data_IF_591072773961
#
_entry.id   IF_591072773961
#
_cell.length_a   1.000
_cell.length_b   1.000
_cell.length_c   1.000
_cell.angle_alpha   90.00
_cell.angle_beta   90.00
_cell.angle_gamma   90.00
#
_symmetry.space_group_name_H-M   'P 1'
#
loop_
_entity.id
_entity.type
_entity.pdbx_description
1 polymer ?
#
# COMPACT_ATOMS: atom_id res chain seq x y z
N UNK A 1 9.62 0.58 -9.99
CA UNK A 1 9.19 2.07 -10.52
C UNK A 1 9.97 3.09 -10.56
N UNK A 2 9.78 4.42 -10.26
CA UNK A 2 10.50 5.52 -10.80
C UNK A 2 9.63 6.35 -10.19
N UNK A 3 10.45 6.99 -9.52
CA UNK A 3 10.38 8.36 -8.18
C UNK A 3 11.01 9.11 -8.31
N UNK A 4 10.82 10.74 -8.62
CA UNK A 4 11.69 11.69 -8.86
C UNK A 4 12.79 11.23 -9.62
N UNK A 5 12.85 10.28 -10.43
CA UNK A 5 13.89 10.14 -11.70
C UNK A 5 14.61 9.06 -11.12
N UNK A 6 14.63 8.60 -9.93
CA UNK A 6 14.98 7.10 -8.99
C UNK A 6 14.46 5.64 -9.39
N UNK A 7 15.03 4.81 -9.53
CA UNK A 7 14.42 3.21 -9.50
C UNK A 7 14.32 2.98 -7.93
N UNK A 8 12.71 2.54 -7.91
CA UNK A 8 12.83 1.96 -6.26
C UNK A 8 12.39 0.64 -6.57
N UNK A 9 12.33 -0.45 -5.93
CA UNK A 9 11.66 -1.54 -5.81
C UNK A 9 10.21 -1.58 -4.60
N UNK A 10 9.26 -1.88 -5.08
CA UNK A 10 8.09 -2.03 -4.37
C UNK A 10 8.52 -2.85 -3.23
N UNK A 11 9.08 -3.72 -3.46
CA UNK A 11 9.25 -5.17 -2.49
C UNK A 11 10.52 -4.56 -0.99
N UNK A 12 11.08 -3.91 -2.08
CA UNK A 12 12.04 -3.33 -0.62
C UNK A 12 10.99 -2.13 0.39
N UNK A 13 10.74 -1.57 -0.16
CA UNK A 13 9.37 -0.78 0.71
C UNK A 13 8.59 -1.74 1.70
N UNK A 14 7.75 -2.24 0.85
CA UNK A 14 7.41 -3.41 1.47
C UNK A 14 7.91 -4.14 3.42
N UNK A 15 9.02 -4.66 2.63
CA UNK A 15 10.25 -5.30 3.41
C UNK A 15 10.54 -4.27 4.73
N UNK A 16 10.54 -3.32 4.26
CA UNK A 16 11.04 -1.78 5.61
C UNK A 16 9.43 -2.47 6.21
N UNK A 17 8.32 -1.80 5.64
CA UNK A 17 7.37 -1.85 6.68
C UNK A 17 7.41 -3.04 7.57
N UNK A 18 6.98 -4.17 7.00
CA UNK A 18 6.96 -5.19 7.96
C UNK A 18 7.81 -5.50 8.96
N UNK A 19 9.31 -4.30 8.97
CA UNK A 19 10.07 -4.32 10.38
C UNK A 19 9.11 -4.14 11.50
N UNK A 20 8.09 -3.26 11.09
CA UNK A 20 7.57 -2.54 12.32
C UNK A 20 6.74 -3.51 13.06
N UNK A 21 7.05 -3.49 14.61
CA UNK A 21 6.18 -5.16 15.31
C UNK A 21 4.79 -4.81 14.99
N UNK A 22 4.53 -3.65 15.02
CA UNK A 22 2.84 -3.57 14.77
C UNK A 22 2.01 -3.82 13.26
N UNK A 23 2.87 -4.19 12.45
CA UNK A 23 3.00 -4.37 10.88
C UNK A 23 2.44 -5.72 10.58
N UNK A 24 1.09 -6.65 10.33
CA UNK A 24 1.08 -7.59 9.93
C UNK A 24 1.96 -7.86 8.59
N UNK A 25 0.85 -7.62 7.86
CA UNK A 25 1.00 -7.28 6.11
C UNK A 25 1.55 -6.12 6.38
N UNK A 26 2.18 -5.73 4.39
CA UNK A 26 2.04 -4.38 3.66
C UNK A 26 2.30 -4.82 2.00
N UNK A 27 1.40 -3.77 1.34
CA UNK A 27 1.56 -3.93 0.07
C UNK A 27 1.94 -2.90 -0.35
N UNK A 28 2.74 -2.46 -1.29
CA UNK A 28 2.86 -1.28 -1.97
C UNK A 28 2.81 -1.05 -3.42
N UNK A 29 2.27 -0.14 -4.05
CA UNK A 29 2.15 0.44 -5.41
C UNK A 29 3.07 1.55 -5.81
N UNK A 30 3.06 1.28 -6.78
CA UNK A 30 3.14 2.49 -7.44
C UNK A 30 2.52 3.60 -8.50
N UNK A 31 1.80 4.50 -8.36
CA UNK A 31 0.84 5.48 -9.50
C UNK A 31 1.41 6.51 -9.82
N UNK A 32 0.38 7.34 -10.61
CA UNK A 32 1.15 8.29 -11.57
C UNK A 32 0.86 9.23 -10.67
N UNK A 33 2.00 10.15 -10.52
CA UNK A 33 1.97 11.48 -9.61
C UNK A 33 2.62 12.80 -10.56
N UNK A 34 1.64 13.78 -10.86
CA UNK A 34 2.04 14.95 -11.57
C UNK A 34 3.42 15.23 -11.59
N UNK A 35 3.80 15.32 -10.14
CA UNK A 35 5.49 16.06 -9.89
C UNK A 35 6.35 15.24 -10.01
N UNK A 36 6.21 14.18 -9.80
CA UNK A 36 7.41 12.95 -9.26
C UNK A 36 7.38 12.46 -10.65
N UNK A 37 6.67 11.89 -11.15
CA UNK A 37 6.43 11.09 -12.31
C UNK A 37 5.30 9.97 -11.87
N UNK A 38 6.34 9.00 -10.59
CA UNK A 38 5.26 7.99 -9.60
C UNK A 38 4.92 8.55 -8.93
N UNK A 39 3.82 8.29 -8.07
CA UNK A 39 4.10 8.10 -6.25
C UNK A 39 3.86 6.76 -5.67
N UNK A 40 4.03 6.84 -4.47
CA UNK A 40 3.66 5.63 -3.58
C UNK A 40 2.65 5.80 -3.15
N UNK A 41 2.30 4.18 -2.84
CA UNK A 41 1.12 4.33 -2.04
C UNK A 41 1.14 2.93 -1.62
N UNK A 42 1.13 3.06 -0.10
CA UNK A 42 1.28 1.69 1.23
C UNK A 42 0.08 1.52 1.95
N UNK A 43 -0.36 0.11 1.50
CA UNK A 43 -1.28 -0.51 2.06
C UNK A 43 -0.74 -1.39 3.38
N UNK A 44 -0.82 -0.84 4.46
CA UNK A 44 -1.24 -1.72 5.92
C UNK A 44 -2.01 -2.32 6.60
N UNK A 45 -1.88 -3.45 6.58
CA UNK A 45 -2.17 -4.43 7.87
C UNK A 45 -1.93 -4.39 8.66
N UNK A 46 -2.40 -3.90 9.87
CA UNK A 46 -1.81 -3.54 11.57
C UNK A 46 -2.30 -5.59 11.86
N UNK A 47 -1.30 -5.66 13.10
CA UNK A 47 -1.90 -6.94 14.04
C UNK A 47 -2.71 -6.31 14.56
N UNK A 48 -3.11 -7.61 15.20
CA UNK A 48 -4.80 -7.76 16.19
C UNK A 48 -4.55 -6.51 17.04
N UNK A 49 -3.39 -6.22 18.04
CA UNK A 49 -3.38 -5.55 19.00
C UNK A 49 -3.43 -4.03 18.69
N UNK A 50 -2.84 -4.25 17.41
CA UNK A 50 -2.42 -2.71 17.12
C UNK A 50 -3.96 -1.65 16.64
N UNK A 51 -3.86 -0.18 16.78
CA UNK A 51 -5.07 0.69 15.90
C UNK A 51 -4.55 2.06 15.46
N UNK A 52 -4.99 2.21 14.40
CA UNK A 52 -3.98 2.76 13.08
C UNK A 52 -4.33 4.17 14.39
N UNK A 53 -3.14 5.07 13.89
CA UNK A 53 -2.96 6.05 14.01
C UNK A 53 -1.92 6.96 13.68
N UNK A 54 -1.81 8.15 14.01
CA UNK A 54 -0.33 9.18 13.60
C UNK A 54 0.85 8.51 13.66
N UNK A 55 0.65 8.35 15.46
CA UNK A 55 1.50 8.01 15.47
C UNK A 55 2.60 6.95 14.52
N UNK A 56 2.00 5.77 14.88
CA UNK A 56 2.42 4.50 13.63
C UNK A 56 2.50 4.78 12.13
N UNK A 57 1.72 5.92 11.57
CA UNK A 57 2.02 6.30 10.45
C UNK A 57 3.59 7.25 10.46
N UNK A 58 3.48 8.19 11.32
CA UNK A 58 4.78 8.53 11.57
C UNK A 58 6.17 7.74 11.39
N UNK A 59 6.09 6.48 12.51
CA UNK A 59 7.09 5.22 12.63
C UNK A 59 7.58 4.97 11.57
N UNK A 60 6.33 4.63 10.69
CA UNK A 60 6.32 3.74 9.27
C UNK A 60 7.01 4.55 8.51
N UNK A 61 6.84 5.92 8.35
CA UNK A 61 7.48 6.39 7.14
C UNK A 61 9.35 6.83 8.11
N UNK A 62 9.07 6.82 9.09
CA UNK A 62 10.96 7.61 9.34
C UNK A 62 11.33 6.07 9.45
N UNK A 63 11.19 4.89 9.21
CA UNK A 63 11.55 3.77 8.85
C UNK A 63 12.09 3.54 7.83
N UNK A 64 10.95 3.75 6.75
CA UNK A 64 11.27 3.33 4.95
C UNK A 64 12.27 4.38 4.61
N UNK A 65 12.57 6.05 5.44
CA UNK A 65 13.50 6.89 5.54
C UNK A 65 14.58 6.19 5.78
N UNK A 66 15.01 6.00 6.88
CA UNK A 66 15.87 5.43 7.40
C UNK A 66 16.74 3.64 6.54
N UNK A 67 15.68 2.95 6.68
CA UNK A 67 16.23 1.43 5.59
C UNK A 67 16.43 1.37 4.26
N UNK A 68 15.52 3.27 3.50
CA UNK A 68 15.79 2.99 1.94
C UNK A 68 16.48 4.60 1.51
N UNK A 69 16.01 5.25 2.31
CA UNK A 69 16.65 7.24 1.90
C UNK A 69 14.92 7.61 2.04
N UNK A 70 14.89 9.07 1.97
CA UNK A 70 13.95 9.97 1.70
C UNK A 70 13.44 10.28 0.51
N UNK A 71 13.85 9.10 -1.01
CA UNK A 71 13.32 9.33 -1.71
C UNK A 71 12.03 8.76 -1.87
N UNK A 72 12.34 7.53 -1.12
CA UNK A 72 11.30 6.38 -0.99
C UNK A 72 10.12 6.75 0.11
N UNK A 73 10.14 7.97 0.66
CA UNK A 73 8.51 8.45 1.50
C UNK A 73 7.59 8.26 0.66
N UNK A 74 6.35 7.18 1.61
CA UNK A 74 5.22 7.16 0.63
C UNK A 74 4.12 8.40 0.54
N UNK A 75 3.60 8.72 -0.44
CA UNK A 75 2.53 9.76 -0.61
C UNK A 75 1.00 9.53 -0.28
N UNK A 76 1.44 8.13 0.70
CA UNK A 76 0.34 7.76 1.14
C UNK A 76 0.20 6.60 1.91
N UNK A 77 -0.52 6.66 3.56
CA UNK A 77 -0.19 5.12 4.23
C UNK A 77 -1.47 4.77 4.63
N UNK A 78 -2.52 3.92 3.40
CA UNK A 78 -3.47 3.47 4.17
C UNK A 78 -3.94 2.38 5.03
N UNK A 79 -3.83 2.31 5.80
CA UNK A 79 -4.51 0.94 6.78
C UNK A 79 -5.68 0.56 6.84
N UNK A 80 -5.92 -0.64 6.89
CA UNK A 80 -6.70 -2.07 6.27
C UNK A 80 -6.41 -3.19 7.77
N UNK A 81 -7.82 -3.51 7.23
CA UNK A 81 -7.79 -4.83 8.23
C UNK A 81 -7.53 -6.30 7.29
N UNK A 82 -7.48 -6.05 6.05
CA UNK A 82 -7.20 -6.80 4.81
C UNK A 82 -6.32 -6.80 3.85
N UNK A 83 -6.18 -7.29 2.84
CA UNK A 83 -5.50 -6.98 1.77
C UNK A 83 -6.46 -8.18 0.65
N UNK A 84 -6.48 -7.39 -0.56
CA UNK A 84 -7.22 -8.61 -1.73
C UNK A 84 -6.42 -9.44 -2.31
N UNK A 85 -6.56 -10.73 -1.86
CA UNK A 85 -5.71 -11.84 -1.64
C UNK A 85 -6.84 -13.01 -2.61
N UNK A 86 -6.04 -14.00 -3.45
CA UNK A 86 -6.43 -15.26 -3.71
C UNK A 86 -6.60 -15.98 -2.79
N UNK A 87 -7.27 -16.88 -3.36
CA UNK A 87 -7.37 -18.38 -2.30
C UNK A 87 -5.94 -19.02 -1.79
N UNK A 88 -5.12 -19.02 -3.09
CA UNK A 88 -3.35 -19.28 -2.17
C UNK A 88 -3.03 -18.66 -1.61
N UNK A 89 -3.56 -17.23 -1.16
CA UNK A 89 -3.01 -16.13 -0.45
C UNK A 89 -2.07 -15.04 -1.31
N UNK A 90 -2.10 -15.27 -2.35
CA UNK A 90 -1.03 -13.88 -3.18
C UNK A 90 -2.05 -12.98 -2.89
N UNK A 91 -1.22 -11.42 -3.08
CA UNK A 91 -1.50 -10.63 -2.81
C UNK A 91 -1.75 -9.49 -4.54
N UNK A 92 -3.15 -9.20 -4.69
CA UNK A 92 -3.55 -8.83 -5.81
C UNK A 92 -3.44 -7.86 -5.87
N UNK A 93 -1.81 -6.55 -5.94
CA UNK A 93 -0.90 -5.57 -6.26
C UNK A 93 -2.01 -4.84 -7.46
N UNK A 94 -2.40 -5.64 -8.89
CA UNK A 94 -2.71 -5.31 -9.46
C UNK A 94 -4.25 -4.21 -8.97
N UNK A 95 -5.17 -4.77 -8.47
CA UNK A 95 -6.48 -4.46 -8.09
C UNK A 95 -6.28 -3.14 -7.32
N UNK A 96 -4.92 -3.33 -6.03
CA UNK A 96 -4.09 -1.94 -5.13
C UNK A 96 -4.53 -1.05 -5.72
N UNK A 97 -3.28 -1.28 -7.31
CA UNK A 97 -2.82 -0.26 -7.89
C UNK A 97 -3.66 0.85 -8.56
N UNK A 98 -5.20 -0.17 -9.20
CA UNK A 98 -6.26 0.42 -9.81
C UNK A 98 -6.51 1.02 -8.93
N UNK A 99 -7.06 1.06 -7.29
CA UNK A 99 -7.59 1.73 -6.44
C UNK A 99 -6.49 2.96 -5.93
N UNK A 100 -5.27 2.77 -5.67
CA UNK A 100 -3.98 4.17 -5.78
C UNK A 100 -4.43 5.23 -6.86
N UNK A 101 -4.65 4.70 -8.13
CA UNK A 101 -4.60 5.15 -9.19
C UNK A 101 -6.19 5.97 -9.42
N UNK A 102 -6.95 5.41 -8.79
CA UNK A 102 -8.55 5.94 -8.67
C UNK A 102 -9.51 5.50 -9.83
N UNK A 103 -8.97 4.24 -10.27
CA UNK A 103 -9.72 3.72 -11.59
C UNK A 103 -10.57 2.40 -11.18
N UNK A 104 -12.20 3.07 -10.24
CA UNK A 104 -12.33 1.85 -10.09
C UNK A 104 -13.42 1.16 -11.03
N UNK A 105 -13.34 1.85 -11.93
CA UNK A 105 -14.15 1.13 -13.04
C UNK A 105 -13.64 0.17 -13.66
N UNK A 106 -12.24 0.16 -13.48
CA UNK A 106 -11.91 -1.08 -14.23
C UNK A 106 -10.87 -1.68 -13.36
N UNK A 107 -11.16 -2.33 -12.31
CA UNK A 107 -10.90 -3.45 -11.51
C UNK A 107 -10.21 -4.60 -12.04
N UNK A 108 -11.01 -5.17 -12.99
CA UNK A 108 -10.71 -6.01 -13.73
C UNK A 108 -11.18 -7.44 -13.27
N UNK A 109 -10.34 -8.31 -13.12
CA UNK A 109 -11.46 -9.81 -12.71
C UNK A 109 -11.44 -10.48 -11.04
N UNK A 110 -12.16 -9.80 -10.27
CA UNK A 110 -12.19 -10.22 -8.98
C UNK A 110 -12.73 -10.82 -8.04
N UNK A 111 -13.36 -12.46 -9.39
CA UNK A 111 -13.45 -13.60 -9.01
C UNK A 111 -12.90 -14.31 -8.34
N UNK A 112 -11.53 -14.67 -8.34
CA UNK A 112 -10.30 -15.31 -7.97
C UNK A 112 -10.16 -14.83 -6.10
N UNK A 113 -10.33 -13.80 -5.85
CA UNK A 113 -10.29 -13.28 -4.36
C UNK A 113 -10.93 -14.25 -3.67
N UNK A 114 -10.65 -14.57 -2.54
CA UNK A 114 -11.16 -15.21 -1.22
C UNK A 114 -12.09 -14.80 -0.51
N UNK A 115 -11.89 -12.69 -0.80
CA UNK A 115 -12.66 -11.99 0.36
C UNK A 115 -13.06 -11.47 -1.04
N UNK A 116 -13.94 -11.22 -2.08
CA UNK A 116 -13.85 -10.00 -2.58
C UNK A 116 -14.58 -8.53 -1.99
N UNK A 117 -15.21 -8.71 -0.58
CA UNK A 117 -15.70 -7.54 0.04
C UNK A 117 -14.47 -6.76 0.48
N UNK A 118 -13.42 -7.24 0.60
CA UNK A 118 -12.02 -6.42 0.88
C UNK A 118 -11.70 -5.32 0.13
N UNK A 119 -12.65 -5.28 -1.56
CA UNK A 119 -11.97 -4.67 -2.51
C UNK A 119 -13.21 -3.32 -2.29
N UNK A 120 -14.24 -3.61 -1.95
CA UNK A 120 -15.24 -1.93 -1.58
C UNK A 120 -14.80 -1.53 -0.02
N UNK A 121 -14.32 -2.03 0.90
CA UNK A 121 -14.05 -1.45 1.98
C UNK A 121 -13.01 -0.66 1.66
N UNK A 122 -11.65 -1.17 0.76
CA UNK A 122 -10.65 -0.26 0.54
C UNK A 122 -10.72 0.57 -0.28
N UNK A 123 -11.91 0.92 -1.11
CA UNK A 123 -12.15 1.91 -2.11
C UNK A 123 -12.77 2.69 -0.93
N UNK A 124 -13.71 2.47 -0.19
CA UNK A 124 -14.48 3.52 0.77
C UNK A 124 -13.62 4.52 1.16
N UNK A 125 -12.37 3.41 1.96
CA UNK A 125 -11.03 4.17 3.01
C UNK A 125 -10.23 4.71 2.18
N UNK A 126 -9.71 4.63 1.40
CA UNK A 126 -9.39 5.18 0.13
C UNK A 126 -8.87 6.73 0.41
N UNK A 127 -7.68 7.09 0.36
CA UNK A 127 -6.65 8.73 0.74
C UNK A 127 -7.24 9.24 -0.39
N UNK A 128 -7.54 8.73 -1.55
CA UNK A 128 -7.57 9.57 -2.82
C UNK A 128 -8.32 9.93 -3.31
N UNK A 129 -9.72 9.73 -2.13
CA UNK A 129 -11.04 10.59 -2.93
C UNK A 129 -10.92 11.96 -3.41
#
# INVERSE_FOLDING_TARGET
MNVSGHRLGTAEIESALVLHESVAEAAVVGFEHEIKGQGIYCYVNLMKEAKPSDVITGELVNLIVKEIGPIAKPDSIQFCYDLPKTRSGKIMRRILRKIAENELNNLGDTTTLADPSIVDILIKERLNK
#
